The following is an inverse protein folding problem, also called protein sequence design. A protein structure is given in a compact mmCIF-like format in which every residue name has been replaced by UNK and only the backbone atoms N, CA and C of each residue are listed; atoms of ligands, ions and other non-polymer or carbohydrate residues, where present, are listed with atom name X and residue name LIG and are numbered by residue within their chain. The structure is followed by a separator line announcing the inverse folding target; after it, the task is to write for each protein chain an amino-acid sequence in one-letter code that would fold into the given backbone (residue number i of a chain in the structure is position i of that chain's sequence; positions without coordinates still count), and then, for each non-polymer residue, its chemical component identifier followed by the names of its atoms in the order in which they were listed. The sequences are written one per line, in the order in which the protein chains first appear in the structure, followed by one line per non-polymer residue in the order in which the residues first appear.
data_IF_952626501947
#
_entry.id   IF_952626501947
#
_cell.length_a   1.000
_cell.length_b   1.000
_cell.length_c   1.000
_cell.angle_alpha   90.00
_cell.angle_beta   90.00
_cell.angle_gamma   90.00
#
_symmetry.space_group_name_H-M   'P 1'
#
loop_
_entity.id
_entity.type
_entity.pdbx_description
1 polymer ?
#
# COMPACT_ATOMS: atom_id res chain seq x y z
N UNK A 1 3.20 -11.83 -9.03
CA UNK A 1 3.96 -11.77 -9.99
C UNK A 1 6.00 -11.48 -9.35
N UNK A 2 6.26 -12.04 -10.15
CA UNK A 2 8.32 -12.03 -10.05
C UNK A 2 8.62 -10.61 -9.46
N UNK A 3 9.30 -10.45 -8.18
CA UNK A 3 9.52 -8.99 -7.61
C UNK A 3 10.70 -9.41 -6.63
N UNK A 4 11.55 -8.91 -6.09
CA UNK A 4 12.66 -8.47 -5.28
C UNK A 4 11.84 -9.16 -4.13
N UNK A 5 12.72 -10.08 -2.94
CA UNK A 5 12.17 -9.93 -1.98
C UNK A 5 11.47 -9.02 -1.04
N UNK A 6 10.71 -9.13 -0.05
CA UNK A 6 9.88 -7.91 0.28
C UNK A 6 10.68 -7.60 2.08
N UNK A 7 11.19 -8.56 2.63
CA UNK A 7 11.91 -8.60 3.63
C UNK A 7 13.22 -7.76 3.50
N UNK A 8 13.68 -7.82 2.32
CA UNK A 8 15.17 -6.87 2.12
C UNK A 8 15.10 -5.48 3.22
N UNK A 9 14.45 -4.95 3.69
CA UNK A 9 14.91 -3.62 4.87
C UNK A 9 14.30 -4.65 5.90
N UNK A 10 13.99 -5.74 6.77
CA UNK A 10 13.68 -6.50 7.40
C UNK A 10 12.45 -5.60 8.85
N UNK A 11 11.75 -4.68 7.24
CA UNK A 11 10.37 -4.00 7.87
C UNK A 11 9.60 -4.51 7.72
N UNK A 12 8.52 -4.54 8.59
CA UNK A 12 6.92 -5.33 8.27
C UNK A 12 6.63 -4.89 6.88
N UNK A 13 5.28 -5.19 6.16
CA UNK A 13 5.05 -4.49 5.01
C UNK A 13 4.21 -3.24 4.83
N UNK A 14 3.73 -3.22 5.70
CA UNK A 14 3.14 -2.03 6.28
C UNK A 14 3.70 -0.52 7.20
N UNK A 15 4.90 -1.02 7.02
CA UNK A 15 5.94 -0.21 7.64
C UNK A 15 6.88 0.09 6.38
N UNK A 16 7.22 -0.36 5.89
CA UNK A 16 8.54 -0.24 4.68
C UNK A 16 8.50 1.09 4.03
N UNK A 17 9.42 2.14 4.42
CA UNK A 17 9.66 3.07 4.00
C UNK A 17 10.09 2.96 2.29
N UNK A 18 9.69 3.76 1.27
CA UNK A 18 10.24 4.36 0.19
C UNK A 18 11.66 4.13 0.00
N UNK A 19 11.77 5.29 0.55
CA UNK A 19 13.56 5.76 0.55
C UNK A 19 14.31 4.52 1.18
N UNK A 20 14.25 3.54 2.20
CA UNK A 20 14.97 3.05 2.70
C UNK A 20 15.13 1.86 1.44
N UNK A 21 13.21 1.69 1.27
CA UNK A 21 13.33 0.19 0.21
C UNK A 21 14.21 0.43 -1.00
N UNK A 22 14.01 1.27 -1.77
CA UNK A 22 14.68 1.91 -3.38
C UNK A 22 16.28 1.72 -2.93
N UNK A 23 16.94 2.07 -1.81
CA UNK A 23 17.94 1.79 -2.01
C UNK A 23 18.61 0.84 -1.85
N UNK A 24 18.12 -0.04 -0.68
CA UNK A 24 18.10 -1.55 -0.89
C UNK A 24 18.06 -2.52 -2.04
N UNK A 25 16.70 -2.55 -2.78
CA UNK A 25 15.96 -2.67 -3.88
C UNK A 25 17.59 -2.47 -4.86
N UNK A 26 17.89 -1.16 -5.10
CA UNK A 26 18.97 -0.67 -5.85
C UNK A 26 20.05 -1.37 -6.33
N UNK A 27 21.05 -2.07 -4.39
CA UNK A 27 21.88 -2.69 -4.32
C UNK A 27 21.73 -4.21 -5.10
N UNK A 28 20.15 -4.58 -4.36
CA UNK A 28 20.03 -6.33 -5.09
C UNK A 28 20.06 -6.05 -6.69
N UNK A 29 19.07 -4.98 -6.84
CA UNK A 29 18.96 -5.45 -8.43
C UNK A 29 20.14 -5.25 -9.21
N UNK A 30 21.09 -4.62 -8.87
CA UNK A 30 22.18 -4.50 -9.44
C UNK A 30 23.31 -5.81 -9.44
N UNK A 31 23.29 -6.42 -7.91
CA UNK A 31 24.18 -7.78 -7.38
C UNK A 31 23.54 -8.37 -8.77
N UNK A 32 22.09 -8.37 -8.58
CA UNK A 32 21.08 -9.66 -9.14
C UNK A 32 21.51 -9.59 -11.04
N UNK A 33 21.76 -8.58 -11.07
CA UNK A 33 21.84 -8.68 -12.99
C UNK A 33 23.48 -9.05 -13.26
N UNK A 34 24.52 -8.56 -11.98
CA UNK A 34 26.01 -9.67 -12.45
C UNK A 34 25.69 -10.60 -12.07
N UNK A 35 25.01 -11.41 -11.35
CA UNK A 35 24.82 -13.08 -11.38
C UNK A 35 24.23 -13.25 -12.39
N UNK A 36 23.46 -12.86 -12.66
CA UNK A 36 22.54 -13.41 -13.88
C UNK A 36 23.16 -13.06 -15.34
N UNK A 37 24.12 -12.53 -15.38
CA UNK A 37 24.63 -12.21 -16.73
C UNK A 37 25.82 -13.49 -16.28
N UNK A 38 26.40 -13.28 -15.38
CA UNK A 38 27.37 -14.88 -15.34
C UNK A 38 26.83 -16.14 -15.40
N UNK A 39 25.57 -15.94 -14.73
CA UNK A 39 24.55 -17.69 -15.20
C UNK A 39 24.44 -17.91 -16.33
N UNK A 40 23.87 -16.79 -17.23
CA UNK A 40 23.56 -16.59 -18.71
C UNK A 40 22.46 -17.67 -18.63
N UNK A 41 21.27 -17.37 -18.03
CA UNK A 41 20.56 -18.23 -17.60
C UNK A 41 19.09 -18.35 -19.10
N UNK A 42 18.61 -19.39 -19.96
CA UNK A 42 17.88 -19.01 -20.84
C UNK A 42 16.89 -18.00 -20.82
N UNK A 43 16.68 -17.51 -19.45
CA UNK A 43 15.39 -16.28 -18.77
C UNK A 43 16.11 -15.69 -18.09
N UNK A 44 16.00 -14.28 -18.87
CA UNK A 44 16.17 -13.07 -17.67
C UNK A 44 14.98 -12.40 -16.84
N UNK A 45 15.39 -12.81 -15.35
CA UNK A 45 14.29 -12.27 -14.77
C UNK A 45 14.49 -11.28 -14.27
N UNK A 46 15.73 -10.17 -14.51
CA UNK A 46 16.31 -8.98 -13.90
C UNK A 46 15.29 -7.73 -14.78
N UNK A 47 14.89 -7.68 -15.93
CA UNK A 47 14.42 -6.88 -17.06
C UNK A 47 12.66 -6.59 -16.21
N UNK A 48 12.30 -8.07 -15.73
CA UNK A 48 11.36 -8.61 -15.41
C UNK A 48 10.43 -7.29 -14.18
N UNK A 49 11.61 -8.08 -12.56
CA UNK A 49 11.82 -7.51 -11.63
C UNK A 49 12.48 -6.02 -11.34
N UNK A 50 13.16 -5.24 -12.17
CA UNK A 50 13.16 -3.82 -12.55
C UNK A 50 12.10 -2.95 -13.17
N UNK A 51 11.42 -3.70 -13.91
CA UNK A 51 10.16 -3.21 -14.72
C UNK A 51 8.72 -3.15 -13.38
N UNK A 52 8.88 -4.02 -12.79
CA UNK A 52 8.08 -4.25 -11.88
C UNK A 52 7.78 -3.35 -10.84
N UNK A 53 9.22 -2.63 -10.31
CA UNK A 53 9.21 -1.82 -9.07
C UNK A 53 9.12 -0.27 -10.01
N UNK A 54 9.45 0.22 -11.01
CA UNK A 54 9.56 0.86 -12.06
C UNK A 54 7.87 1.13 -12.55
N UNK A 55 7.39 0.50 -12.85
CA UNK A 55 5.46 0.47 -12.92
C UNK A 55 4.82 0.55 -11.85
N UNK A 56 5.23 0.57 -10.96
CA UNK A 56 4.44 -0.07 -9.45
C UNK A 56 3.90 -1.52 -8.97
N UNK A 57 3.99 -2.28 -10.30
CA UNK A 57 3.43 -3.48 -9.87
C UNK A 57 3.73 -4.26 -8.70
N UNK A 58 5.12 -4.06 -7.93
CA UNK A 58 5.43 -4.29 -7.13
C UNK A 58 4.49 -3.86 -6.04
N UNK A 59 4.11 -2.96 -5.78
CA UNK A 59 3.35 -2.59 -4.43
C UNK A 59 1.99 -3.03 -4.75
N UNK A 60 1.45 -3.43 -5.71
CA UNK A 60 0.07 -4.03 -6.20
C UNK A 60 0.28 -5.14 -5.56
N UNK A 61 1.29 -6.20 -6.27
CA UNK A 61 1.41 -7.42 -5.18
C UNK A 61 1.55 -7.38 -3.89
N UNK A 62 2.04 -6.87 -3.36
CA UNK A 62 2.39 -6.35 -2.00
C UNK A 62 0.94 -6.39 -1.21
N UNK A 63 0.33 -5.21 -1.98
CA UNK A 63 -1.06 -4.86 -1.19
C UNK A 63 -1.69 -6.23 -1.36
N UNK A 64 -1.98 -7.55 -2.12
CA UNK A 64 -2.33 -8.07 -2.74
C UNK A 64 -2.33 -9.34 -1.55
N UNK A 65 -1.33 -9.64 -0.92
CA UNK A 65 -0.51 -10.22 -0.04
C UNK A 65 -0.85 -9.85 1.52
N UNK A 66 -0.56 -8.68 1.80
CA UNK A 66 -0.99 -8.20 3.03
C UNK A 66 -2.39 -7.42 3.33
N UNK A 67 -3.34 -7.94 3.73
CA UNK A 67 -4.57 -7.04 3.76
C UNK A 67 -4.35 -6.04 4.78
N UNK A 68 -3.35 -5.99 5.84
CA UNK A 68 -3.28 -5.20 7.02
C UNK A 68 -2.22 -3.84 6.69
N UNK A 69 -1.80 -4.16 5.16
CA UNK A 69 -1.07 -3.01 4.72
C UNK A 69 -1.63 -2.76 3.44
N UNK A 70 -2.80 -3.15 2.55
CA UNK A 70 -3.17 -2.97 1.71
C UNK A 70 -3.54 -1.62 1.59
N UNK A 71 -4.38 -0.38 2.54
CA UNK A 71 -4.49 0.33 2.88
C UNK A 71 -3.39 1.61 2.67
N UNK A 72 -2.47 1.61 3.44
CA UNK A 72 -0.66 1.91 3.37
C UNK A 72 -0.33 1.76 2.25
N UNK A 73 -0.07 0.69 1.15
CA UNK A 73 0.56 0.79 -0.01
C UNK A 73 -0.67 1.53 -0.66
N UNK A 74 -1.74 1.12 -0.65
CA UNK A 74 -2.32 1.84 -1.98
C UNK A 74 -2.48 3.25 -1.43
N UNK A 75 -2.44 3.90 -0.58
CA UNK A 75 -2.37 5.63 -0.39
C UNK A 75 -1.10 6.31 -0.53
N UNK A 76 -0.26 5.56 -0.27
CA UNK A 76 1.40 5.67 0.12
C UNK A 76 2.04 5.22 -1.36
N UNK A 77 1.90 4.64 -2.60
CA UNK A 77 2.17 3.99 -3.06
C UNK A 77 1.83 3.72 -4.57
N UNK A 78 0.36 3.24 -4.37
CA UNK A 78 -0.40 2.94 -5.94
C UNK A 78 -1.08 4.16 -6.14
N UNK A 79 -2.16 4.65 -5.31
CA UNK A 79 -3.00 5.78 -5.63
C UNK A 79 -1.99 7.11 -6.09
N UNK A 80 -0.90 7.63 -5.60
CA UNK A 80 -0.10 8.67 -6.44
C UNK A 80 0.30 8.13 -7.70
N UNK A 81 0.28 7.12 -8.03
CA UNK A 81 0.16 7.43 -9.36
C UNK A 81 -0.37 7.43 -10.77
N UNK A 82 -1.53 7.14 -10.21
CA UNK A 82 -2.74 7.60 -11.11
C UNK A 82 -4.05 8.77 -10.57
N UNK A 83 -3.41 9.65 -9.01
CA UNK A 83 -3.76 10.80 -8.71
C UNK A 83 -2.81 11.08 -7.76
N UNK A 84 -2.67 12.39 -8.14
CA UNK A 84 -1.84 13.28 -7.23
C UNK A 84 -2.90 14.05 -5.99
N UNK A 85 -4.25 13.90 -6.18
CA UNK A 85 -5.40 14.19 -5.09
C UNK A 85 -5.53 12.95 -4.45
N UNK A 86 -5.08 13.32 -2.89
CA UNK A 86 -5.12 12.70 -1.59
C UNK A 86 -6.10 12.30 -1.04
N UNK A 87 -7.24 13.57 -1.02
CA UNK A 87 -8.10 14.00 -0.47
C UNK A 87 -9.44 14.05 -2.00
N UNK A 88 -9.74 14.08 -2.48
CA UNK A 88 -10.68 14.33 -3.48
C UNK A 88 -12.59 13.73 -3.17
N UNK A 89 -13.31 14.54 -2.60
CA UNK A 89 -14.25 14.26 -2.63
C UNK A 89 -14.68 13.11 -2.89
N UNK A 90 -14.71 13.50 -4.72
CA UNK A 90 -15.28 12.95 -5.58
C UNK A 90 -14.98 10.90 -5.69
N UNK A 91 -13.88 10.54 -5.42
CA UNK A 91 -13.32 9.71 -5.34
C UNK A 91 -13.50 8.74 -3.60
N UNK A 92 -14.33 9.20 -2.45
CA UNK A 92 -14.66 9.09 -1.39
C UNK A 92 -16.02 8.38 -1.97
N UNK A 93 -16.81 9.54 -2.60
CA UNK A 93 -18.11 9.44 -3.19
C UNK A 93 -18.25 7.82 -4.59
N UNK A 94 -17.11 8.02 -5.15
CA UNK A 94 -17.31 6.79 -5.84
C UNK A 94 -16.70 5.16 -5.00
N UNK A 95 -15.79 5.61 -4.23
CA UNK A 95 -15.36 3.87 -3.52
C UNK A 95 -16.05 3.80 -2.09
N UNK A 96 -17.17 4.88 -1.38
CA UNK A 96 -18.04 4.33 -0.51
C UNK A 96 -18.87 3.62 -0.26
N UNK A 97 -19.33 3.04 -1.82
CA UNK A 97 -20.29 1.94 -2.14
C UNK A 97 -19.70 0.91 -1.87
N UNK A 98 -18.61 0.30 -1.93
CA UNK A 98 -17.60 -0.66 -1.64
C UNK A 98 -17.03 -1.42 -0.40
N UNK A 99 -17.24 0.01 0.58
CA UNK A 99 -17.02 -0.40 2.29
C UNK A 99 -17.40 -1.82 2.46
N UNK A 100 -19.08 -1.81 2.71
CA UNK A 100 -19.72 -2.59 3.06
C UNK A 100 -20.82 -2.35 2.63
N UNK A 101 -22.15 -3.22 2.95
CA UNK A 101 -23.72 -3.64 2.71
C UNK A 101 -24.45 -2.82 3.11
N UNK A 102 -24.98 -1.75 1.93
CA UNK A 102 -25.58 -0.48 2.30
C UNK A 102 -25.11 0.60 3.08
N UNK A 103 -23.78 0.56 2.28
CA UNK A 103 -22.60 1.61 3.03
C UNK A 103 -23.72 2.91 3.63
N UNK A 104 -25.19 3.62 2.94
CA UNK A 104 -25.42 4.51 3.21
C UNK A 104 -25.63 4.78 4.55
N UNK A 105 -26.83 3.79 4.96
CA UNK A 105 -27.63 3.11 6.10
C UNK A 105 -26.26 3.16 7.41
N UNK A 106 -25.16 2.24 6.99
CA UNK A 106 -24.13 1.77 7.70
C UNK A 106 -22.87 3.65 8.33
N UNK A 107 -23.01 4.49 7.34
CA UNK A 107 -22.58 5.89 7.60
C UNK A 107 -23.15 6.54 8.41
N UNK A 108 -24.41 6.72 8.21
CA UNK A 108 -25.38 7.23 9.27
C UNK A 108 -25.55 6.82 10.66
N UNK A 109 -25.51 5.69 10.81
CA UNK A 109 -25.48 4.89 12.22
C UNK A 109 -24.25 5.26 12.70
N UNK A 110 -22.95 5.04 11.91
CA UNK A 110 -21.42 5.51 12.50
C UNK A 110 -21.66 6.73 13.00
N UNK A 111 -22.02 7.76 12.03
CA UNK A 111 -22.09 9.28 12.69
C UNK A 111 -22.81 9.75 14.03
N UNK A 112 -24.22 8.88 13.90
CA UNK A 112 -25.00 9.16 15.37
C UNK A 112 -23.90 7.98 16.51
N UNK A 113 -23.69 7.07 15.95
CA UNK A 113 -22.75 6.76 17.04
C UNK A 113 -21.28 7.21 17.77
N UNK A 114 -20.72 8.03 16.60
CA UNK A 114 -19.53 8.94 17.49
C UNK A 114 -20.61 10.12 17.51
N UNK A 115 -21.34 10.61 17.42
CA UNK A 115 -21.65 12.10 18.52
C UNK A 115 -22.48 11.18 19.77
N UNK A 116 -23.03 10.29 20.28
CA UNK A 116 -23.22 9.90 21.40
C UNK A 116 -22.00 9.50 22.34
N UNK A 117 -20.88 8.83 21.39
CA UNK A 117 -19.57 8.97 22.18
C UNK A 117 -18.90 10.28 22.75
N UNK A 118 -18.90 11.30 21.76
CA UNK A 118 -18.18 12.12 21.94
C UNK A 118 -19.38 13.57 23.04
N UNK A 119 -20.64 12.49 23.72
CA UNK A 119 -21.23 13.27 24.39
C UNK A 119 -20.70 12.55 25.56
N UNK A 120 -20.69 11.11 25.79
CA UNK A 120 -20.39 10.21 26.80
C UNK A 120 -18.93 10.76 27.19
N UNK A 121 -18.10 11.15 26.27
CA UNK A 121 -16.52 11.65 26.66
C UNK A 121 -16.45 12.78 27.39
N UNK A 122 -17.15 13.63 26.69
CA UNK A 122 -17.69 15.09 27.59
C UNK A 122 -17.69 14.61 28.63
N UNK A 123 -19.06 13.72 29.15
CA UNK A 123 -19.62 13.83 30.50
C UNK A 123 -18.42 13.10 31.35
N UNK A 124 -17.46 11.88 31.23
CA UNK A 124 -16.61 11.32 31.56
C UNK A 124 -15.39 12.40 32.14
N UNK A 125 -15.21 13.46 31.66
CA UNK A 125 -14.20 14.32 32.10
C UNK A 125 -14.39 15.54 32.59
N UNK A 126 -15.82 16.01 33.12
CA UNK A 126 -15.82 17.09 33.76
C UNK A 126 -15.77 16.82 35.39
N UNK A 127 -15.10 16.01 35.31
CA UNK A 127 -14.63 15.91 36.95
C UNK A 127 -12.96 16.67 37.29
#
# INVERSE_FOLDING_TARGET
MIHPPQWLTNEAIDLISLDKYESVHAEFMKAFAEEEKALNPPFHLYPVMKQGLEKGTFWCSLALMSPTALFKIFYDYIQPRFSKVYDDPAFWRITMPYWTFDTFAFIEHKVNEKERYDFSLREAFKA
#
